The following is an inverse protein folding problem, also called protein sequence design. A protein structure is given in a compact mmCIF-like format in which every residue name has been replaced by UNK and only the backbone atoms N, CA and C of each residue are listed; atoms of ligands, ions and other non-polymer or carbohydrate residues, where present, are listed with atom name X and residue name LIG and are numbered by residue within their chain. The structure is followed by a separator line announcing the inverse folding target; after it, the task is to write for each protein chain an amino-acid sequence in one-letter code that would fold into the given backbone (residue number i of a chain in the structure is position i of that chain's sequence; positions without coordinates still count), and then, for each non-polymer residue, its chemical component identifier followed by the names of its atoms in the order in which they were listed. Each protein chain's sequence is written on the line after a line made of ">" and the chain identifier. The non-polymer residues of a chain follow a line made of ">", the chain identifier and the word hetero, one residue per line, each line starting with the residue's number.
data_IF_051093565117
#
_entry.id   IF_051093565117
#
_cell.length_a   1.000
_cell.length_b   1.000
_cell.length_c   1.000
_cell.angle_alpha   90.00
_cell.angle_beta   90.00
_cell.angle_gamma   90.00
#
_symmetry.space_group_name_H-M   'P 1'
#
loop_
_entity.id
_entity.type
_entity.pdbx_description
1 polymer ?
#
# COMPACT_ATOMS: atom_id res chain seq x y z
N UNK A 1 -1.41 -6.98 -22.81
CA UNK A 1 -1.93 -7.98 -21.71
C UNK A 1 -2.97 -6.95 -21.43
N UNK A 2 -4.10 -7.60 -21.25
CA UNK A 2 -5.42 -7.06 -20.76
C UNK A 2 -5.31 -6.22 -19.49
N UNK A 3 -5.65 -5.00 -19.79
CA UNK A 3 -5.53 -4.17 -18.41
C UNK A 3 -7.00 -4.41 -17.50
N UNK A 4 -6.71 -5.15 -16.54
CA UNK A 4 -7.32 -5.16 -15.14
C UNK A 4 -8.71 -3.45 -15.04
N UNK A 5 -10.03 -4.08 -15.36
CA UNK A 5 -10.51 -2.47 -15.64
C UNK A 5 -10.39 -1.89 -13.56
N UNK A 6 -10.17 -2.85 -12.60
CA UNK A 6 -10.01 -2.76 -11.30
C UNK A 6 -8.95 -2.10 -10.87
N UNK A 7 -7.49 -2.53 -11.62
CA UNK A 7 -6.25 -1.85 -11.25
C UNK A 7 -6.29 -0.63 -12.03
N UNK A 8 -6.76 -0.43 -13.19
CA UNK A 8 -6.93 0.93 -13.94
C UNK A 8 -7.52 1.95 -13.23
N UNK A 9 -8.67 1.43 -12.54
CA UNK A 9 -9.58 2.18 -11.35
C UNK A 9 -8.62 2.89 -10.54
N UNK A 10 -8.35 1.76 -9.61
CA UNK A 10 -6.99 2.02 -8.99
C UNK A 10 -6.04 3.03 -9.37
N UNK A 11 -5.31 2.79 -10.49
CA UNK A 11 -4.32 3.75 -11.09
C UNK A 11 -4.68 5.34 -11.30
N UNK A 12 -6.03 5.29 -11.84
CA UNK A 12 -6.41 6.51 -12.19
C UNK A 12 -7.35 7.89 -10.45
N UNK A 13 -7.59 6.60 -9.42
CA UNK A 13 -7.81 6.98 -8.46
C UNK A 13 -6.06 7.41 -7.92
N UNK A 14 -5.18 7.29 -7.56
CA UNK A 14 -3.86 7.80 -7.61
C UNK A 14 -3.75 9.02 -8.29
N UNK A 15 -3.59 8.81 -9.35
CA UNK A 15 -3.05 9.82 -10.57
C UNK A 15 -4.12 11.30 -10.26
N UNK A 16 -5.19 10.87 -9.81
CA UNK A 16 -5.84 12.02 -8.97
C UNK A 16 -5.48 13.20 -8.06
N UNK A 17 -5.37 11.91 -6.75
CA UNK A 17 -4.40 12.66 -5.76
C UNK A 17 -2.80 12.71 -5.98
N UNK A 18 -2.48 12.87 -6.93
CA UNK A 18 -0.60 13.48 -7.75
C UNK A 18 -0.17 12.15 -6.86
N UNK A 19 0.35 11.18 -6.64
CA UNK A 19 0.71 10.54 -6.34
C UNK A 19 2.15 9.80 -7.46
N UNK A 20 3.10 10.08 -6.90
CA UNK A 20 4.07 9.73 -8.07
C UNK A 20 4.01 8.33 -8.59
N UNK A 21 4.53 8.47 -9.93
CA UNK A 21 4.46 7.34 -10.98
C UNK A 21 4.92 5.91 -10.18
N UNK A 22 6.31 6.22 -9.40
CA UNK A 22 6.60 5.22 -8.44
C UNK A 22 6.17 4.78 -7.32
N UNK A 23 5.15 5.53 -6.73
CA UNK A 23 4.33 5.01 -5.61
C UNK A 23 3.30 3.99 -6.47
N UNK A 24 2.46 4.74 -7.13
CA UNK A 24 1.49 3.95 -8.43
C UNK A 24 1.63 2.40 -8.51
N UNK A 25 3.22 2.41 -9.35
CA UNK A 25 3.74 1.11 -9.98
C UNK A 25 3.89 0.67 -8.57
N UNK A 26 4.19 0.36 -7.15
CA UNK A 26 4.42 -0.03 -6.21
C UNK A 26 3.22 -0.68 -5.90
N UNK A 27 2.39 0.30 -5.44
CA UNK A 27 0.95 0.09 -4.74
C UNK A 27 0.22 -1.08 -5.77
N UNK A 28 0.18 -0.90 -6.98
CA UNK A 28 -0.52 -1.64 -8.00
C UNK A 28 0.07 -3.14 -7.72
N UNK A 29 1.56 -3.29 -7.43
CA UNK A 29 2.50 -4.05 -7.79
C UNK A 29 1.85 -4.96 -6.76
N UNK A 30 1.80 -4.46 -5.71
CA UNK A 30 1.41 -5.44 -4.30
C UNK A 30 -0.20 -5.86 -4.18
N UNK A 31 -0.95 -4.59 -4.55
CA UNK A 31 -2.37 -5.30 -4.37
C UNK A 31 -2.62 -6.31 -5.52
N UNK A 32 -2.18 -6.13 -6.73
CA UNK A 32 -2.23 -7.39 -7.55
C UNK A 32 -1.62 -8.28 -7.22
N UNK A 33 -0.07 -8.52 -6.39
CA UNK A 33 0.30 -9.64 -6.02
C UNK A 33 -0.80 -10.32 -4.48
N UNK A 34 -1.15 -9.38 -3.50
CA UNK A 34 -2.35 -9.68 -2.82
C UNK A 34 -3.78 -10.52 -3.26
N UNK A 35 -4.22 -10.19 -4.54
CA UNK A 35 -5.66 -10.38 -5.51
C UNK A 35 -5.04 -11.67 -5.68
N UNK A 36 -3.86 -12.24 -6.12
CA UNK A 36 -2.96 -13.32 -6.98
C UNK A 36 -2.90 -14.55 -5.34
N UNK A 37 -2.45 -14.11 -4.73
CA UNK A 37 -2.83 -14.65 -3.45
C UNK A 37 -3.41 -15.09 -2.68
N UNK A 38 -5.05 -14.56 -2.53
CA UNK A 38 -6.19 -15.14 -2.20
C UNK A 38 -7.08 -15.59 -3.79
N UNK A 39 -6.46 -16.32 -4.60
CA UNK A 39 -7.38 -16.75 -5.73
C UNK A 39 -7.94 -16.04 -6.55
N UNK A 40 -7.29 -15.10 -6.84
CA UNK A 40 -8.47 -13.74 -7.53
C UNK A 40 -9.73 -13.29 -7.09
N UNK A 41 -9.76 -13.44 -5.87
CA UNK A 41 -11.08 -13.38 -4.78
C UNK A 41 -10.79 -11.40 -4.85
N UNK A 42 -12.12 -11.00 -5.11
CA UNK A 42 -12.32 -9.19 -4.69
C UNK A 42 -11.80 -8.91 -3.46
N UNK A 43 -10.99 -7.61 -3.19
CA UNK A 43 -10.30 -7.26 -2.11
C UNK A 43 -11.40 -6.83 -1.35
N UNK A 44 -12.41 -6.57 -1.75
CA UNK A 44 -13.78 -6.59 -0.93
C UNK A 44 -14.47 -7.04 -0.22
N UNK A 45 -13.84 -8.70 -0.10
CA UNK A 45 -14.34 -9.75 0.67
C UNK A 45 -13.18 -9.85 1.59
N UNK A 46 -12.08 -9.64 1.28
CA UNK A 46 -10.89 -10.03 2.48
C UNK A 46 -10.59 -9.13 3.25
N UNK A 47 -10.65 -9.06 4.45
CA UNK A 47 -11.02 -8.39 5.90
C UNK A 47 -8.88 -8.27 6.13
N UNK A 48 -8.90 -8.01 7.64
CA UNK A 48 -7.78 -7.87 8.20
C UNK A 48 -6.91 -9.04 8.07
N UNK A 49 -7.58 -10.52 8.68
CA UNK A 49 -7.35 -11.20 8.77
C UNK A 49 -6.58 -11.96 7.34
N UNK A 50 -7.09 -11.54 6.00
CA UNK A 50 -6.09 -12.06 4.97
C UNK A 50 -5.11 -11.25 4.95
N UNK A 51 -5.25 -9.75 5.41
CA UNK A 51 -4.16 -8.94 5.13
C UNK A 51 -2.75 -9.59 5.88
N UNK A 52 -3.38 -9.84 7.22
CA UNK A 52 -2.17 -10.55 8.11
C UNK A 52 -1.37 -11.85 7.55
N UNK A 53 -2.60 -12.61 7.38
CA UNK A 53 -2.04 -14.05 6.76
C UNK A 53 -0.94 -14.02 5.07
N UNK A 54 -1.50 -12.67 4.60
CA UNK A 54 -0.40 -12.11 3.11
C UNK A 54 0.90 -11.71 3.99
N UNK A 55 0.78 -10.85 4.85
CA UNK A 55 2.43 -10.69 5.37
C UNK A 55 3.16 -11.29 5.99
N UNK A 56 2.35 -12.28 7.09
CA UNK A 56 3.48 -13.20 7.22
C UNK A 56 3.56 -14.28 6.22
N UNK A 57 2.92 -14.35 5.09
CA UNK A 57 3.58 -14.88 4.12
C UNK A 57 4.81 -14.68 3.31
N UNK A 58 4.71 -12.86 3.17
CA UNK A 58 5.64 -12.26 2.87
C UNK A 58 7.09 -12.44 3.53
N UNK A 59 6.97 -12.62 4.74
CA UNK A 59 8.09 -12.58 5.91
C UNK A 59 8.77 -14.03 6.10
N UNK A 60 8.04 -15.01 5.87
CA UNK A 60 8.25 -16.31 6.06
C UNK A 60 9.07 -17.20 4.94
N UNK A 61 7.89 -16.94 3.88
CA UNK A 61 8.35 -17.69 2.50
C UNK A 61 8.77 -16.86 1.74
N UNK A 62 8.58 -15.67 1.27
CA UNK A 62 9.61 -14.66 0.59
C UNK A 62 10.55 -13.93 1.13
N UNK A 63 10.95 -13.88 2.15
CA UNK A 63 11.76 -13.29 2.92
C UNK A 63 12.09 -12.04 2.90
N UNK A 64 11.18 -10.69 2.59
CA UNK A 64 11.30 -9.96 2.27
C UNK A 64 11.39 -8.92 3.26
N UNK A 65 12.37 -7.73 3.40
CA UNK A 65 12.67 -6.75 4.13
C UNK A 65 11.40 -6.48 5.12
N UNK A 66 11.46 -6.17 6.38
CA UNK A 66 10.40 -5.49 7.09
C UNK A 66 10.41 -3.71 6.35
N UNK A 67 11.17 -3.39 5.84
CA UNK A 67 10.49 -2.24 4.95
C UNK A 67 9.72 -2.45 3.92
N UNK A 68 10.14 -3.83 3.32
CA UNK A 68 9.23 -4.38 2.21
C UNK A 68 8.03 -4.50 2.49
N UNK A 69 7.50 -5.01 3.65
CA UNK A 69 6.28 -5.22 4.71
C UNK A 69 5.81 -3.99 4.16
N UNK A 70 6.09 -2.99 4.95
CA UNK A 70 5.49 -1.73 5.29
C UNK A 70 5.10 -1.05 4.32
N UNK A 71 5.69 -1.41 3.49
CA UNK A 71 5.06 -0.93 1.83
C UNK A 71 3.93 -1.75 1.16
N UNK A 72 3.64 -3.08 1.17
CA UNK A 72 2.98 -3.70 1.33
C UNK A 72 1.85 -3.28 1.71
N UNK A 73 1.56 -3.27 3.24
CA UNK A 73 0.80 -3.02 4.24
C UNK A 73 0.04 -2.03 3.93
N UNK A 74 1.18 -0.76 3.41
CA UNK A 74 0.48 0.76 3.17
C UNK A 74 -0.55 0.67 2.16
N UNK A 75 0.10 -0.29 0.99
CA UNK A 75 -0.83 -0.29 -0.43
C UNK A 75 -2.27 -1.26 -0.02
N UNK A 76 -1.89 -2.24 0.72
CA UNK A 76 -3.26 -3.00 1.19
C UNK A 76 -4.29 -2.08 2.19
N UNK A 77 -3.62 -1.12 3.15
CA UNK A 77 -4.65 -0.64 4.18
C UNK A 77 -5.01 1.05 2.79
N UNK A 78 -4.16 1.52 2.51
CA UNK A 78 -5.11 2.27 0.93
C UNK A 78 -5.84 1.73 -0.11
N UNK A 79 -6.00 0.37 0.07
CA UNK A 79 -6.83 -0.56 -0.98
C UNK A 79 -8.13 -0.35 -0.08
N UNK A 80 -8.05 -0.10 1.24
CA UNK A 80 -9.14 -0.60 1.65
C UNK A 80 -9.85 0.27 2.36
N UNK A 81 -9.38 1.59 3.39
CA UNK A 81 -9.79 2.85 3.40
C UNK A 81 -9.97 4.23 2.39
N UNK A 82 -8.92 4.09 1.49
CA UNK A 82 -9.04 5.19 0.47
C UNK A 82 -10.14 5.01 -0.78
N UNK A 83 -9.58 3.58 -1.29
CA UNK A 83 -10.36 3.09 -2.74
C UNK A 83 -11.28 2.77 -2.37
N UNK A 84 -12.32 1.19 -1.36
CA UNK A 84 -13.38 0.42 -1.05
C UNK A 84 -13.82 1.30 0.11
N UNK A 85 -13.30 2.78 0.62
CA UNK A 85 -14.33 3.19 1.36
C UNK A 85 -14.84 2.16 2.90
N UNK A 86 -14.29 0.77 2.66
CA UNK A 86 -14.87 0.12 4.23
C UNK A 86 -13.96 1.09 5.40
N UNK A 87 -14.98 0.69 6.12
CA UNK A 87 -14.85 1.17 7.65
C UNK A 87 -13.72 -0.14 8.03
N UNK A 88 -12.32 0.28 7.86
CA UNK A 88 -11.58 -1.39 9.12
C UNK A 88 -11.50 -0.78 10.50
N UNK A 89 -12.38 -1.88 11.23
CA UNK A 89 -12.20 -2.16 11.96
C UNK A 89 -10.45 -1.94 12.89
N UNK A 90 -10.45 -0.48 13.55
CA UNK A 90 -8.59 -0.74 14.00
C UNK A 90 -8.28 -2.17 14.46
N UNK A 91 -6.82 -2.16 13.29
CA UNK A 91 -5.86 -3.02 13.69
C UNK A 91 -5.23 -2.81 14.72
N UNK A 92 -5.87 -3.43 15.49
CA UNK A 92 -5.32 -3.17 17.29
C UNK A 92 -4.21 -3.29 17.71
N UNK A 93 -3.38 -4.21 16.34
CA UNK A 93 -2.09 -4.22 16.56
C UNK A 93 -0.75 -3.72 15.54
N UNK A 94 -0.99 -2.59 15.25
CA UNK A 94 -0.17 -1.51 14.39
C UNK A 94 -0.01 -0.23 15.07
N UNK A 95 0.99 -0.03 15.91
CA UNK A 95 1.55 0.90 15.90
C UNK A 95 1.69 1.65 14.54
N UNK A 96 0.90 2.83 14.39
CA UNK A 96 1.82 3.79 13.46
C UNK A 96 2.38 4.54 13.88
N UNK A 97 3.47 4.04 13.62
CA UNK A 97 4.60 5.28 13.53
C UNK A 97 4.44 6.52 12.52
N UNK A 98 3.73 7.33 13.27
CA UNK A 98 3.89 8.60 12.95
C UNK A 98 5.48 9.87 12.63
N UNK A 99 5.65 9.12 11.19
CA UNK A 99 6.74 9.60 11.21
C UNK A 99 6.49 11.01 10.35
N UNK A 100 6.49 11.98 11.14
CA UNK A 100 6.41 13.76 10.51
C UNK A 100 7.32 13.86 9.44
N UNK A 101 6.60 14.34 8.70
CA UNK A 101 7.23 14.55 7.21
C UNK A 101 8.84 15.69 7.40
N UNK A 102 9.64 15.43 7.78
CA UNK A 102 10.86 16.20 7.98
C UNK A 102 10.57 17.14 6.07
N UNK A 103 10.03 18.82 6.53
CA UNK A 103 10.48 19.38 5.80
C UNK A 103 11.76 19.74 5.39
N UNK A 104 12.04 20.04 4.26
CA UNK A 104 13.83 20.39 3.74
C UNK A 104 13.92 21.92 4.58
N UNK A 105 14.79 21.42 5.13
CA UNK A 105 15.90 22.71 5.64
C UNK A 105 16.50 23.36 4.69
N UNK A 106 15.89 24.26 3.90
CA UNK A 106 17.06 24.90 3.07
C UNK A 106 17.88 26.17 3.66
N UNK A 107 18.77 25.65 4.23
CA UNK A 107 20.28 26.16 4.86
C UNK A 107 20.75 26.81 3.33
N UNK A 108 20.75 27.62 2.84
CA UNK A 108 20.96 28.81 2.01
C UNK A 108 22.68 29.54 2.98
N UNK A 109 23.61 28.58 2.52
CA UNK A 109 24.86 29.23 3.03
C UNK A 109 25.40 29.48 1.69
N UNK A 110 25.36 31.51 1.91
CA UNK A 110 26.20 32.42 0.74
C UNK A 110 27.08 32.72 1.81
N UNK A 111 28.58 32.76 0.59
CA UNK A 111 29.46 33.15 1.63
C UNK A 111 29.92 34.66 0.67
N UNK A 112 30.07 35.67 1.68
CA UNK A 112 31.01 36.58 1.28
C UNK A 112 31.52 37.32 2.54
#
# INVERSE_FOLDING_TARGET
>A
MAKSPFLESIRTFMIVRNYSRRTIDTYLYWIKYFILFHHKQHPDKLGATEIEAFLSYLAVQRKVSVSTQSIALNALVFLKTKFLQQALEPLHHFQKSHRQRKLPAQSRCQPA
#
